data_IF_630655876340
#
_entry.id   IF_630655876340
#
_cell.length_a   1.000
_cell.length_b   1.000
_cell.length_c   1.000
_cell.angle_alpha   90.00
_cell.angle_beta   90.00
_cell.angle_gamma   90.00
#
_symmetry.space_group_name_H-M   'P 1'
#
loop_
_entity.id
_entity.type
_entity.pdbx_description
1 polymer ?
#
# COMPACT_ATOMS: atom_id res chain seq x y z
N UNK A 1 -13.09 20.99 5.57
CA UNK A 1 -12.86 19.92 6.12
C UNK A 1 -11.19 18.82 6.33
N UNK A 2 -10.68 18.80 7.56
CA UNK A 2 -8.98 18.30 7.61
C UNK A 2 -9.18 16.65 7.01
N UNK A 3 -8.35 16.45 6.08
CA UNK A 3 -8.35 14.87 5.96
C UNK A 3 -7.30 14.44 7.22
N UNK A 4 -7.78 13.66 7.81
CA UNK A 4 -7.09 12.20 8.89
C UNK A 4 -5.29 12.13 7.71
N UNK A 5 -5.02 13.40 8.62
CA UNK A 5 -3.58 13.77 8.53
C UNK A 5 -2.77 12.34 8.40
N UNK A 6 -2.99 11.07 9.13
CA UNK A 6 -2.46 10.09 9.26
C UNK A 6 -3.84 8.84 9.43
N UNK A 7 -3.33 7.77 8.15
CA UNK A 7 -3.84 6.64 8.31
C UNK A 7 -3.95 6.02 9.62
N UNK A 8 -5.06 5.55 9.97
CA UNK A 8 -5.01 4.72 11.29
C UNK A 8 -3.83 3.49 11.47
N UNK A 9 -2.96 3.73 12.67
CA UNK A 9 -1.09 3.15 12.56
C UNK A 9 -1.83 1.69 12.63
N UNK A 10 -1.39 1.02 11.31
CA UNK A 10 -2.20 -0.62 11.75
C UNK A 10 -0.71 -0.91 12.29
N UNK A 11 0.49 -0.40 12.35
CA UNK A 11 1.66 -1.05 13.24
C UNK A 11 2.70 -0.20 14.10
N UNK A 12 2.69 -0.48 15.11
CA UNK A 12 3.69 0.35 16.13
C UNK A 12 5.05 0.47 15.46
N UNK A 13 5.16 -0.18 13.83
CA UNK A 13 6.56 -0.33 13.36
C UNK A 13 6.95 1.04 12.36
N UNK A 14 5.96 1.89 12.16
CA UNK A 14 5.68 2.87 11.63
C UNK A 14 6.41 4.00 12.29
N UNK A 15 5.58 4.07 13.28
CA UNK A 15 5.69 5.17 14.46
C UNK A 15 7.53 4.85 14.97
N UNK A 16 7.77 3.61 15.39
CA UNK A 16 9.49 3.65 15.41
C UNK A 16 10.40 3.97 14.62
N UNK A 17 9.92 3.50 13.04
CA UNK A 17 11.22 3.89 12.36
C UNK A 17 11.38 5.45 11.83
N UNK A 18 10.40 6.29 11.93
CA UNK A 18 10.54 7.64 11.96
C UNK A 18 11.78 8.20 13.24
N UNK A 19 11.30 7.46 14.50
CA UNK A 19 11.95 7.91 15.87
C UNK A 19 13.66 6.94 15.92
N UNK A 20 13.88 5.89 15.33
CA UNK A 20 14.88 5.52 14.45
C UNK A 20 16.10 6.28 13.75
N UNK A 21 15.28 6.99 12.56
CA UNK A 21 16.05 7.69 11.73
C UNK A 21 16.50 9.41 12.40
N UNK A 22 15.53 9.90 13.37
CA UNK A 22 16.01 10.66 13.73
C UNK A 22 16.70 11.18 15.09
N UNK A 23 17.06 10.11 15.56
CA UNK A 23 17.84 9.58 16.70
C UNK A 23 19.46 8.59 16.64
N UNK A 24 20.67 10.06 17.06
CA UNK A 24 21.42 9.67 17.00
C UNK A 24 22.48 8.44 18.26
N UNK A 25 21.48 7.01 18.10
CA UNK A 25 21.54 5.94 19.02
C UNK A 25 23.15 5.46 19.19
N UNK A 26 23.21 5.32 21.12
CA UNK A 26 24.39 4.54 21.24
C UNK A 26 24.01 3.00 20.84
N UNK A 27 25.14 1.85 21.06
CA UNK A 27 25.73 0.34 20.82
C UNK A 27 24.58 0.02 21.44
N UNK A 28 23.90 0.60 22.88
CA UNK A 28 22.69 -0.20 23.36
C UNK A 28 21.28 -0.01 22.96
N UNK A 29 21.06 0.35 22.81
CA UNK A 29 19.59 1.19 21.89
C UNK A 29 19.88 0.44 20.34
N UNK A 30 20.55 0.02 19.54
CA UNK A 30 20.80 -0.60 18.90
C UNK A 30 20.60 -1.97 18.92
N UNK A 31 21.20 -2.43 20.09
CA UNK A 31 20.43 -3.79 20.51
C UNK A 31 19.50 -4.05 21.17
N UNK A 32 19.20 -3.39 21.35
CA UNK A 32 17.53 -3.26 21.53
C UNK A 32 16.25 -2.93 20.16
N UNK A 33 17.33 -2.17 19.34
CA UNK A 33 16.34 -2.55 18.33
C UNK A 33 16.39 -3.74 16.99
N UNK A 34 17.13 -4.86 17.56
CA UNK A 34 16.92 -6.26 16.88
C UNK A 34 15.61 -6.26 16.92
N UNK A 35 15.51 -6.62 15.31
CA UNK A 35 14.14 -6.91 14.83
C UNK A 35 13.81 -8.27 15.02
N UNK A 36 14.54 -8.74 15.45
CA UNK A 36 14.59 -10.51 15.87
C UNK A 36 13.55 -10.70 17.23
N UNK A 37 14.01 -9.41 18.15
CA UNK A 37 13.14 -9.87 19.22
C UNK A 37 11.54 -8.80 19.71
N UNK A 38 11.36 -8.49 18.41
CA UNK A 38 10.55 -7.56 18.52
C UNK A 38 8.78 -7.61 17.72
N UNK A 39 8.77 -8.77 17.50
CA UNK A 39 7.55 -9.91 17.33
C UNK A 39 7.45 -10.34 15.52
N UNK A 40 6.61 -10.78 14.97
CA UNK A 40 6.23 -10.73 13.73
C UNK A 40 7.07 -9.64 12.63
N UNK A 41 7.69 -10.06 11.49
CA UNK A 41 8.53 -8.90 10.38
C UNK A 41 7.40 -9.58 8.94
N UNK A 42 7.29 -8.65 8.46
CA UNK A 42 6.37 -8.98 7.22
C UNK A 42 7.77 -9.92 6.43
N UNK A 43 7.11 -10.91 5.55
CA UNK A 43 7.79 -10.83 4.32
C UNK A 43 8.50 -9.95 2.93
N UNK A 44 7.37 -8.92 3.37
CA UNK A 44 7.36 -7.76 2.29
C UNK A 44 7.45 -6.58 3.36
N UNK A 45 8.46 -5.59 2.58
CA UNK A 45 7.87 -3.85 3.61
C UNK A 45 6.79 -3.46 2.56
N UNK A 46 5.59 -2.81 3.56
CA UNK A 46 4.67 -2.06 2.59
C UNK A 46 4.41 -0.58 2.75
N UNK A 47 3.99 0.13 2.32
CA UNK A 47 3.36 1.43 2.90
C UNK A 47 2.37 1.96 2.56
N UNK A 48 1.33 2.52 3.57
CA UNK A 48 -0.26 2.64 3.54
C UNK A 48 -0.60 3.99 3.53
N UNK A 49 -1.10 4.83 2.51
CA UNK A 49 -1.49 5.95 2.83
C UNK A 49 -2.77 6.21 2.17
N UNK A 50 -3.81 7.41 2.48
CA UNK A 50 -4.97 7.50 1.55
C UNK A 50 -4.89 8.82 0.84
N UNK A 51 -5.17 8.04 0.07
CA UNK A 51 -5.19 8.72 -1.38
C UNK A 51 -6.20 9.16 -2.19
N UNK A 52 -5.67 10.74 -2.30
CA UNK A 52 -7.58 11.70 -2.61
C UNK A 52 -7.59 11.48 -3.80
N UNK A 53 -8.54 11.32 -4.49
CA UNK A 53 -8.99 11.89 -5.50
C UNK A 53 -8.64 13.19 -6.82
N UNK A 54 -7.98 13.60 -6.10
CA UNK A 54 -6.96 14.61 -6.62
C UNK A 54 -5.63 14.03 -7.23
N UNK A 55 -5.46 12.95 -6.68
CA UNK A 55 -4.19 12.44 -7.13
C UNK A 55 -4.61 10.72 -7.78
N UNK A 56 -5.55 10.74 -7.59
CA UNK A 56 -6.18 8.98 -8.42
C UNK A 56 -7.43 10.04 -9.17
N UNK A 57 -7.00 10.22 -10.31
CA UNK A 57 -8.14 10.78 -11.24
C UNK A 57 -8.50 9.71 -11.96
N UNK A 58 -7.83 8.78 -12.51
CA UNK A 58 -8.57 7.41 -13.20
C UNK A 58 -8.18 6.27 -13.01
N UNK A 59 -8.99 5.20 -12.81
CA UNK A 59 -9.24 4.21 -12.40
C UNK A 59 -9.42 3.11 -13.38
N UNK A 60 -9.54 1.32 -13.36
CA UNK A 60 -9.35 0.75 -13.90
C UNK A 60 -10.50 -0.02 -13.54
N UNK A 61 -12.04 -0.05 -14.26
CA UNK A 61 -13.05 -0.83 -13.48
C UNK A 61 -12.84 -2.34 -13.67
N UNK A 62 -14.05 -2.84 -13.33
CA UNK A 62 -14.13 -4.67 -13.48
C UNK A 62 -14.23 -4.93 -14.52
N UNK A 63 -14.56 -3.71 -15.89
CA UNK A 63 -14.82 -4.59 -16.85
C UNK A 63 -13.83 -4.42 -17.57
N UNK A 64 -12.44 -3.69 -17.17
CA UNK A 64 -11.34 -3.36 -17.65
C UNK A 64 -11.63 -2.45 -18.23
N UNK A 65 -12.16 -0.85 -18.21
CA UNK A 65 -12.68 -0.21 -18.94
C UNK A 65 -11.54 1.08 -17.88
N UNK A 66 -10.92 2.20 -18.56
CA UNK A 66 -10.89 3.38 -17.86
C UNK A 66 -11.36 4.36 -17.06
N UNK A 67 -11.77 4.66 -16.07
CA UNK A 67 -12.94 5.56 -15.71
C UNK A 67 -12.24 6.99 -14.94
N UNK A 68 -12.63 8.05 -15.05
CA UNK A 68 -12.65 9.00 -14.53
C UNK A 68 -13.08 8.73 -13.11
N UNK A 69 -12.44 8.92 -11.88
CA UNK A 69 -12.62 8.73 -10.47
C UNK A 69 -13.07 10.50 -10.14
N UNK A 70 -14.50 10.63 -9.14
CA UNK A 70 -14.84 12.06 -9.06
C UNK A 70 -14.48 12.48 -7.40
N UNK A 71 -13.85 13.66 -7.35
CA UNK A 71 -13.66 14.10 -6.35
C UNK A 71 -14.33 13.96 -5.16
N UNK A 72 -15.48 14.02 -5.59
CA UNK A 72 -16.67 13.78 -4.33
C UNK A 72 -18.07 13.28 -4.33
N UNK A 73 -18.28 12.76 -3.77
CA UNK A 73 -19.84 12.20 -3.54
C UNK A 73 -21.11 12.78 -3.57
N UNK A 74 -22.24 13.47 -4.13
CA UNK A 74 -22.97 14.39 -3.91
C UNK A 74 -24.00 13.17 -2.99
N UNK A 75 -24.25 13.87 -1.70
CA UNK A 75 -25.19 13.62 -0.33
C UNK A 75 -26.14 14.48 -0.11
N UNK A 76 -27.29 14.38 0.40
CA UNK A 76 -28.30 15.46 0.66
C UNK A 76 -27.65 15.94 1.32
N UNK A 77 -26.96 16.62 2.10
CA UNK A 77 -26.26 17.48 3.32
C UNK A 77 -24.84 18.08 2.41
N UNK A 78 -24.91 17.91 0.67
CA UNK A 78 -23.67 18.74 0.52
C UNK A 78 -23.20 17.68 -0.72
N UNK A 79 -21.82 17.73 -0.11
CA UNK A 79 -20.50 16.57 -0.69
C UNK A 79 -19.40 16.48 0.04
N UNK A 80 -19.31 14.62 -0.19
CA UNK A 80 -18.38 14.48 0.55
C UNK A 80 -17.16 14.13 -0.39
N UNK A 81 -16.00 13.86 0.27
CA UNK A 81 -14.84 13.61 -0.42
C UNK A 81 -14.40 12.53 -0.79
N UNK A 82 -14.10 11.65 -1.16
CA UNK A 82 -13.68 10.61 -1.57
C UNK A 82 -12.25 10.08 -1.16
N UNK A 83 -11.89 9.41 -0.99
CA UNK A 83 -10.43 8.93 -0.40
C UNK A 83 -10.29 7.36 -0.67
N UNK A 84 -9.20 6.48 -1.02
CA UNK A 84 -8.94 5.43 -1.05
C UNK A 84 -7.87 5.23 -0.32
N UNK A 85 -7.95 4.28 0.57
CA UNK A 85 -6.55 3.75 1.41
C UNK A 85 -6.08 2.61 0.49
N UNK A 86 -5.08 2.79 -0.28
CA UNK A 86 -4.06 2.24 -0.89
C UNK A 86 -2.74 1.99 -0.27
N UNK A 87 -2.55 0.17 -0.13
CA UNK A 87 -1.10 -0.29 0.16
C UNK A 87 -0.16 -0.30 -0.94
N UNK A 88 0.98 -0.26 -1.17
CA UNK A 88 1.98 -0.77 -1.88
C UNK A 88 2.94 -1.39 -1.50
N UNK A 89 3.79 -2.13 -2.25
CA UNK A 89 5.32 -2.52 -1.94
C UNK A 89 6.15 -1.35 -1.57
N UNK A 90 6.82 -1.42 -0.25
CA UNK A 90 7.87 -0.32 -0.18
C UNK A 90 9.30 -0.42 -1.15
N UNK A 91 9.58 0.63 -2.00
CA UNK A 91 10.66 0.19 -2.84
C UNK A 91 12.16 0.48 -2.00
N UNK A 92 11.84 1.28 -1.08
CA UNK A 92 13.41 1.09 -0.03
C UNK A 92 13.04 0.30 0.81
N UNK A 93 12.29 -0.76 0.99
CA UNK A 93 12.39 -1.57 1.87
C UNK A 93 13.99 -2.32 1.63
N UNK A 94 14.12 -3.30 2.65
CA UNK A 94 14.75 -4.39 2.69
C UNK A 94 15.08 -5.44 1.93
N UNK A 95 14.28 -5.53 0.41
CA UNK A 95 14.21 -6.60 -0.22
C UNK A 95 14.95 -6.39 -1.57
N UNK A 96 15.57 -5.64 -1.19
CA UNK A 96 17.03 -5.50 -3.03
C UNK A 96 17.14 -7.04 -3.26
N UNK A 97 17.47 -8.26 -2.68
CA UNK A 97 17.65 -9.39 -3.02
C UNK A 97 16.25 -10.60 -2.81
N UNK A 98 15.10 -9.82 -3.24
CA UNK A 98 14.21 -10.71 -2.84
C UNK A 98 13.48 -10.30 -1.42
N UNK A 99 12.49 -11.29 -1.16
CA UNK A 99 11.56 -11.12 -0.03
C UNK A 99 12.22 -12.10 1.35
N UNK A 100 11.89 -11.51 2.25
CA UNK A 100 12.38 -11.94 3.89
C UNK A 100 12.22 -13.32 4.18
N UNK A 101 13.40 -13.79 4.54
CA UNK A 101 12.88 -15.49 4.87
C UNK A 101 13.11 -16.14 3.96
N UNK A 102 12.76 -15.94 2.44
CA UNK A 102 12.68 -16.88 1.35
C UNK A 102 14.41 -17.71 1.20
N UNK A 103 14.32 -18.83 0.87
CA UNK A 103 15.22 -19.70 0.97
C UNK A 103 15.94 -19.28 -0.87
N UNK A 104 17.02 -18.56 -0.83
CA UNK A 104 17.88 -17.81 -1.93
C UNK A 104 18.43 -19.33 -2.68
N UNK A 105 18.28 -20.30 -2.10
CA UNK A 105 19.25 -21.58 -3.13
C UNK A 105 17.64 -22.18 -4.13
N UNK A 106 17.27 -22.43 -3.71
CA UNK A 106 15.61 -22.89 -4.49
C UNK A 106 15.07 -21.82 -5.46
N UNK A 107 14.37 -20.60 -4.53
CA UNK A 107 13.75 -19.80 -5.42
C UNK A 107 14.17 -18.55 -5.56
N UNK A 108 13.55 -17.72 -6.54
CA UNK A 108 13.61 -16.40 -7.09
C UNK A 108 12.62 -15.75 -6.30
N UNK A 109 12.61 -14.34 -5.45
CA UNK A 109 11.37 -14.46 -4.76
C UNK A 109 11.04 -12.48 -5.00
N UNK A 110 10.19 -12.26 -5.06
CA UNK A 110 9.81 -10.64 -5.46
C UNK A 110 8.41 -9.96 -4.70
N UNK A 111 8.62 -8.86 -4.66
CA UNK A 111 7.63 -8.86 -3.76
C UNK A 111 6.50 -7.86 -4.93
N UNK A 112 4.88 -7.90 -4.82
CA UNK A 112 4.65 -7.72 -5.53
C UNK A 112 3.16 -6.73 -5.39
N UNK A 113 3.00 -5.79 -5.70
CA UNK A 113 1.48 -4.87 -4.95
C UNK A 113 0.64 -5.60 -5.59
N UNK A 114 -0.69 -6.06 -4.81
CA UNK A 114 -1.98 -6.95 -5.31
C UNK A 114 -2.74 -5.73 -5.37
N UNK A 115 -3.87 -6.08 -6.39
CA UNK A 115 -4.83 -4.88 -6.65
C UNK A 115 -5.79 -5.99 -5.96
N UNK A 116 -7.19 -5.03 -5.05
CA UNK A 116 -8.54 -5.46 -4.83
C UNK A 116 -9.48 -4.01 -5.26
N UNK A 117 -10.57 -4.76 -6.09
CA UNK A 117 -11.78 -3.87 -6.17
C UNK A 117 -12.51 -3.21 -4.76
N UNK A 118 -12.78 -1.64 -4.94
CA UNK A 118 -13.31 -0.92 -4.53
C UNK A 118 -14.45 -0.32 -4.83
N UNK A 119 -15.55 -0.04 -4.61
CA UNK A 119 -16.76 0.83 -4.66
C UNK A 119 -16.63 2.28 -5.04
N UNK A 120 -16.54 2.72 -6.08
CA UNK A 120 -16.44 4.56 -6.10
C UNK A 120 -17.10 5.29 -7.04
N UNK A 121 -17.07 6.51 -6.58
CA UNK A 121 -17.85 7.28 -8.12
C UNK A 121 -17.42 8.25 -8.96
N UNK A 122 -17.53 7.13 -9.78
CA UNK A 122 -16.67 7.36 -11.58
C UNK A 122 -17.55 8.07 -12.72
N UNK A 123 -17.00 8.38 -13.41
CA UNK A 123 -17.69 8.49 -14.73
C UNK A 123 -16.81 8.16 -16.07
N UNK A 124 -17.77 7.01 -16.55
CA UNK A 124 -16.83 6.71 -18.07
C UNK A 124 -16.81 7.35 -19.00
N UNK A 125 -16.35 7.20 -20.09
CA UNK A 125 -15.75 7.61 -21.54
C UNK A 125 -16.90 8.10 -22.09
N UNK A 126 -18.88 7.43 -21.75
CA UNK A 126 -19.89 8.11 -22.01
C UNK A 126 -20.07 8.90 -21.11
N UNK A 127 -19.48 9.83 -20.48
CA UNK A 127 -20.04 10.69 -19.47
C UNK A 127 -21.13 10.19 -18.25
N UNK A 128 -21.25 8.88 -18.18
CA UNK A 128 -22.15 8.45 -17.45
C UNK A 128 -21.38 8.10 -15.84
N UNK A 129 -22.07 9.26 -14.89
CA UNK A 129 -21.32 9.16 -13.43
C UNK A 129 -22.40 8.03 -12.76
N UNK A 130 -21.87 7.10 -12.03
CA UNK A 130 -22.50 6.03 -11.74
C UNK A 130 -21.27 5.12 -10.41
N UNK A 131 -21.81 3.96 -9.46
CA UNK A 131 -20.90 3.57 -9.24
C UNK A 131 -20.59 2.58 -9.50
N UNK A 132 -19.05 1.92 -9.56
CA UNK A 132 -18.78 1.18 -10.14
C UNK A 132 -17.46 0.35 -9.10
N UNK A 133 -16.94 -0.47 -9.45
CA UNK A 133 -15.87 -1.28 -8.06
C UNK A 133 -14.60 -1.12 -9.33
N UNK A 134 -13.49 -0.12 -8.98
CA UNK A 134 -12.38 -0.17 -9.27
C UNK A 134 -11.24 -0.93 -8.92
N UNK A 135 -9.88 -1.20 -9.59
CA UNK A 135 -8.83 -1.65 -9.01
C UNK A 135 -8.00 -0.67 -7.61
N UNK A 136 -7.85 -0.29 -6.78
CA UNK A 136 -6.90 0.30 -6.55
C UNK A 136 -5.60 -1.09 -5.40
N UNK A 137 -4.44 -0.64 -4.87
CA UNK A 137 -3.12 -1.25 -4.79
C UNK A 137 -3.66 -1.80 -3.22
N UNK A 138 -3.70 -2.89 -2.37
CA UNK A 138 -4.30 -2.93 -1.31
C UNK A 138 -3.62 -3.92 -0.26
N UNK A 139 -2.52 -4.44 -1.18
CA UNK A 139 -1.15 -5.39 -0.15
C UNK A 139 0.12 -5.49 -0.70
N UNK A 140 0.74 -5.61 -0.35
CA UNK A 140 2.48 -6.13 -1.05
C UNK A 140 2.79 -7.35 -0.48
N UNK A 141 2.47 -8.62 -1.98
CA UNK A 141 2.98 -9.89 -1.34
C UNK A 141 4.52 -10.63 -1.85
N UNK A 142 4.71 -11.87 -1.35
CA UNK A 142 5.81 -12.17 -1.90
C UNK A 142 5.33 -13.20 -3.05
N UNK A 143 5.72 -13.11 -4.29
CA UNK A 143 5.80 -14.07 -5.35
C UNK A 143 7.02 -14.71 -5.51
N UNK A 144 6.89 -16.30 -5.46
CA UNK A 144 7.86 -17.11 -5.80
C UNK A 144 8.03 -17.46 -7.02
N UNK A 145 9.22 -18.33 -7.53
CA UNK A 145 9.62 -18.51 -8.86
C UNK A 145 10.61 -19.43 -8.53
N UNK A 146 10.74 -21.01 -9.40
CA UNK A 146 11.47 -21.96 -9.34
C UNK A 146 12.84 -21.56 -9.91
N UNK A 147 13.70 -21.85 -8.64
CA UNK A 147 15.29 -21.95 -9.51
C UNK A 147 15.44 -23.24 -10.37
N UNK A 148 14.95 -23.31 -11.88
CA UNK A 148 15.58 -24.33 -12.33
C UNK A 148 17.08 -24.49 -11.85
N UNK A 149 17.62 -25.53 -11.89
CA UNK A 149 18.85 -25.89 -12.19
C UNK A 149 19.45 -25.95 -13.44
N UNK A 150 21.11 -25.17 -13.80
CA UNK A 150 21.12 -26.00 -14.85
C UNK A 150 22.31 -27.02 -14.66
#
# INVERSE_FOLDING_TARGET
SQVPLEPPLLFLLEEYKNYLDAANMSMRVRRHSDPARRGELSVCDSTSEWVTAAEKKTAVDMSGATVTVLEKVPVPKGQLKQYFYETKCNPKGYTKEGCRGIDKRHWNSQCRTTQSYVRALTMDNKKRVGWRFIRIDTSCVCTLTIKRGR
#
